data_IF_395367494032
#
_entry.id   IF_395367494032
#
_cell.length_a   1.000
_cell.length_b   1.000
_cell.length_c   1.000
_cell.angle_alpha   90.00
_cell.angle_beta   90.00
_cell.angle_gamma   90.00
#
_symmetry.space_group_name_H-M   'P 1'
#
loop_
_entity.id
_entity.type
_entity.pdbx_description
1 polymer ?
#
# COMPACT_ATOMS: atom_id res chain seq x y z
N UNK A 1 1.30 3.49 18.14
CA UNK A 1 2.18 2.38 19.15
C UNK A 1 1.75 0.81 18.67
N UNK A 2 2.03 0.01 17.38
CA UNK A 2 1.87 -1.13 16.78
C UNK A 2 1.83 -2.25 17.94
N UNK A 3 0.51 -2.69 18.15
CA UNK A 3 0.66 -3.77 19.14
C UNK A 3 2.01 -4.72 18.51
N UNK A 4 2.84 -5.07 19.40
CA UNK A 4 3.98 -6.51 18.81
C UNK A 4 3.12 -7.20 20.46
N UNK A 5 1.75 -7.41 19.95
CA UNK A 5 1.22 -9.21 20.91
C UNK A 5 1.90 -9.90 20.07
N UNK A 6 2.85 -10.54 21.43
CA UNK A 6 3.58 -11.67 21.27
C UNK A 6 3.25 -13.15 20.41
N UNK A 7 3.85 -12.78 19.25
CA UNK A 7 3.81 -13.08 18.21
C UNK A 7 5.03 -14.95 18.11
N UNK A 8 5.37 -14.22 19.39
CA UNK A 8 6.44 -15.35 19.50
C UNK A 8 5.57 -16.88 19.69
N UNK A 9 5.41 -17.58 18.68
CA UNK A 9 4.59 -19.07 18.87
C UNK A 9 5.65 -20.26 18.89
N UNK A 10 6.49 -19.61 18.25
CA UNK A 10 7.17 -21.26 18.64
C UNK A 10 9.12 -21.12 18.62
N UNK A 11 9.33 -20.29 19.36
CA UNK A 11 10.17 -19.78 19.82
C UNK A 11 11.43 -19.20 18.36
N UNK A 12 11.24 -18.40 17.42
CA UNK A 12 11.59 -18.34 16.21
C UNK A 12 11.78 -16.66 16.29
N UNK A 13 11.91 -15.93 17.37
CA UNK A 13 11.87 -14.52 17.74
C UNK A 13 13.07 -14.39 17.98
N UNK A 14 14.65 -13.80 17.05
CA UNK A 14 15.34 -13.31 17.77
C UNK A 14 15.18 -12.31 18.59
N UNK A 15 16.44 -11.68 20.02
CA UNK A 15 16.37 -10.55 20.32
C UNK A 15 17.15 -9.70 19.50
N UNK A 16 16.92 -8.69 19.44
CA UNK A 16 17.42 -7.01 18.80
C UNK A 16 17.89 -6.69 19.98
N UNK A 17 19.77 -6.88 19.55
CA UNK A 17 20.73 -6.44 20.79
C UNK A 17 21.54 -5.00 20.15
N UNK A 18 21.59 -4.92 19.12
CA UNK A 18 22.08 -3.41 18.68
C UNK A 18 21.61 -3.02 17.42
N UNK A 19 21.31 -1.80 17.39
CA UNK A 19 20.95 -1.07 16.10
C UNK A 19 22.18 0.08 16.08
N UNK A 20 22.01 0.72 14.96
CA UNK A 20 22.55 1.67 14.55
C UNK A 20 21.77 2.25 13.39
N UNK A 21 21.36 3.64 13.55
CA UNK A 21 21.09 4.09 12.34
C UNK A 21 21.56 4.95 11.69
N UNK A 22 21.80 4.38 10.03
CA UNK A 22 22.83 4.81 9.45
C UNK A 22 22.75 6.16 8.47
N UNK A 23 21.04 6.33 7.95
CA UNK A 23 20.44 7.42 7.92
C UNK A 23 19.11 7.55 8.23
N UNK A 24 18.87 8.98 9.13
CA UNK A 24 17.61 9.41 9.17
C UNK A 24 17.16 10.80 9.02
N UNK A 25 16.14 10.66 8.61
CA UNK A 25 15.40 11.72 7.69
C UNK A 25 13.93 11.66 7.91
N UNK A 26 12.85 12.43 7.68
CA UNK A 26 11.62 12.14 7.25
C UNK A 26 10.93 11.79 6.20
N UNK A 27 12.10 10.94 5.40
CA UNK A 27 11.22 9.90 4.16
C UNK A 27 12.19 8.41 5.08
N UNK A 28 13.07 8.48 5.60
CA UNK A 28 13.69 7.31 5.76
C UNK A 28 14.44 7.05 7.08
N UNK A 29 14.23 5.89 7.60
CA UNK A 29 15.08 5.43 8.94
C UNK A 29 15.85 4.45 8.66
N UNK A 30 16.82 3.90 8.16
CA UNK A 30 18.06 3.28 7.36
C UNK A 30 19.16 2.92 8.59
N UNK A 31 18.48 1.30 8.89
CA UNK A 31 18.91 0.98 10.26
C UNK A 31 20.36 -0.20 9.85
N UNK A 32 21.31 -0.52 10.47
CA UNK A 32 22.26 -1.88 11.31
C UNK A 32 21.70 -2.45 11.94
N UNK A 33 21.44 -3.92 12.14
CA UNK A 33 20.65 -4.04 13.50
C UNK A 33 21.89 -5.72 13.45
N UNK A 34 21.96 -5.79 14.60
CA UNK A 34 22.28 -6.95 15.02
C UNK A 34 21.26 -8.21 15.97
N UNK A 35 21.27 -8.79 15.40
CA UNK A 35 20.11 -10.24 16.29
C UNK A 35 21.03 -11.24 17.13
N UNK A 36 19.76 -11.60 18.06
CA UNK A 36 20.37 -12.90 19.01
C UNK A 36 19.31 -14.04 18.78
N UNK A 37 19.97 -14.93 18.03
CA UNK A 37 18.64 -16.26 17.77
C UNK A 37 18.82 -16.92 19.39
N UNK A 38 17.48 -17.52 19.21
CA UNK A 38 16.93 -18.71 20.47
C UNK A 38 18.36 -19.36 20.73
N UNK A 39 19.17 -19.69 19.71
CA UNK A 39 20.31 -21.01 20.03
C UNK A 39 21.60 -20.32 20.32
N UNK A 40 21.42 -18.87 20.58
CA UNK A 40 22.69 -18.17 21.23
C UNK A 40 23.58 -17.48 19.88
N UNK A 41 23.26 -17.88 18.70
CA UNK A 41 23.96 -17.57 17.24
C UNK A 41 23.60 -16.07 17.53
N UNK A 42 24.56 -15.37 16.76
CA UNK A 42 24.36 -13.92 16.51
C UNK A 42 24.30 -13.62 14.96
N UNK A 43 23.68 -12.34 14.19
CA UNK A 43 23.50 -12.42 13.02
C UNK A 43 23.72 -11.22 12.85
N UNK A 44 24.96 -10.55 12.35
CA UNK A 44 25.36 -8.97 12.44
C UNK A 44 26.28 -8.78 11.00
N UNK A 45 25.99 -8.10 9.90
CA UNK A 45 25.10 -7.07 9.86
C UNK A 45 23.94 -7.41 9.59
N UNK A 46 22.47 -6.68 10.17
CA UNK A 46 21.17 -6.78 9.24
C UNK A 46 20.68 -5.67 8.83
N UNK A 47 19.80 -5.63 7.69
CA UNK A 47 19.82 -4.05 7.54
C UNK A 47 18.19 -4.25 7.29
N UNK A 48 17.71 -2.86 7.81
CA UNK A 48 16.62 -2.83 7.57
C UNK A 48 15.81 -1.39 7.21
N UNK A 49 15.04 -0.60 7.00
CA UNK A 49 14.56 0.64 6.90
C UNK A 49 12.73 0.51 7.57
N UNK A 50 12.49 1.96 8.26
CA UNK A 50 11.72 2.54 8.29
C UNK A 50 10.91 3.53 7.36
N UNK A 51 9.77 3.21 6.30
CA UNK A 51 9.01 4.43 5.64
C UNK A 51 7.42 4.59 5.97
N UNK A 52 7.28 5.34 5.61
CA UNK A 52 5.22 4.78 6.01
C UNK A 52 4.54 3.82 5.63
N UNK A 53 3.63 3.76 6.52
CA UNK A 53 2.38 3.21 5.73
C UNK A 53 1.63 3.85 4.79
N UNK A 54 1.22 3.05 3.82
CA UNK A 54 0.39 3.62 2.80
C UNK A 54 -0.85 2.95 1.94
N UNK A 55 -2.01 3.12 1.52
CA UNK A 55 -2.86 2.88 1.18
C UNK A 55 -2.47 2.98 -0.40
N UNK A 56 -3.64 1.78 -0.92
CA UNK A 56 -3.33 1.46 -2.38
C UNK A 56 -5.53 1.19 -2.94
N UNK A 57 -5.75 1.79 -3.89
CA UNK A 57 -6.96 1.99 -3.81
C UNK A 57 -7.34 1.04 -5.27
N UNK A 58 -7.89 0.06 -5.25
CA UNK A 58 -8.32 -0.67 -6.44
C UNK A 58 -9.95 0.32 -6.73
N UNK A 59 -9.74 1.14 -7.83
CA UNK A 59 -10.73 2.09 -7.68
C UNK A 59 -11.52 1.64 -8.96
N UNK A 60 -12.72 1.05 -8.81
CA UNK A 60 -13.67 1.48 -10.07
C UNK A 60 -14.95 2.53 -10.45
N UNK A 61 -15.15 2.79 -11.89
CA UNK A 61 -16.03 3.94 -12.11
C UNK A 61 -17.72 3.25 -11.70
N UNK A 62 -18.58 4.23 -12.82
CA UNK A 62 -19.80 3.92 -12.76
C UNK A 62 -20.22 2.98 -13.80
N UNK A 63 -19.17 2.51 -14.54
CA UNK A 63 -19.25 1.78 -16.17
C UNK A 63 -18.55 0.63 -15.50
N UNK A 64 -17.40 0.18 -13.92
CA UNK A 64 -17.08 -0.83 -13.85
C UNK A 64 -15.68 -0.35 -14.32
N UNK A 65 -15.04 0.38 -14.87
CA UNK A 65 -13.92 0.55 -15.60
C UNK A 65 -12.83 0.74 -14.64
N UNK A 66 -11.58 0.19 -14.24
CA UNK A 66 -10.48 0.49 -13.51
C UNK A 66 -9.42 1.28 -13.77
N UNK A 67 -9.46 2.30 -12.26
CA UNK A 67 -9.02 3.38 -12.64
C UNK A 67 -7.43 2.94 -12.29
N UNK A 68 -6.58 3.70 -13.34
CA UNK A 68 -5.42 3.81 -13.47
C UNK A 68 -4.24 4.86 -13.13
N UNK A 69 -3.09 4.75 -12.12
CA UNK A 69 -2.24 6.10 -12.79
C UNK A 69 -0.62 5.55 -13.62
N UNK A 70 -0.08 6.42 -14.60
CA UNK A 70 1.03 5.79 -15.07
C UNK A 70 1.81 7.12 -14.18
N UNK A 71 2.90 6.44 -13.78
CA UNK A 71 3.91 7.47 -13.00
C UNK A 71 5.66 6.64 -13.62
N UNK A 72 6.56 7.34 -13.28
CA UNK A 72 7.41 7.11 -13.00
C UNK A 72 8.18 7.03 -11.68
N UNK A 73 8.76 5.58 -11.93
CA UNK A 73 9.48 5.23 -10.81
C UNK A 73 11.04 4.65 -10.25
N UNK A 74 11.04 5.60 -9.72
CA UNK A 74 12.86 6.24 -9.62
C UNK A 74 13.65 4.66 -8.96
N UNK A 75 13.26 3.95 -8.32
CA UNK A 75 14.05 2.69 -7.77
C UNK A 75 13.75 1.76 -9.08
N UNK A 76 13.22 1.57 -9.96
CA UNK A 76 13.56 0.78 -11.03
C UNK A 76 13.32 1.43 -12.40
N UNK A 77 13.83 2.43 -11.92
CA UNK A 77 13.70 3.49 -13.71
C UNK A 77 12.72 3.30 -14.84
N UNK A 78 11.47 3.35 -14.10
CA UNK A 78 10.69 2.83 -15.79
C UNK A 78 9.21 3.58 -15.18
N UNK A 79 8.41 3.84 -16.45
CA UNK A 79 7.11 4.52 -16.19
C UNK A 79 6.36 3.16 -15.64
N UNK A 80 5.71 3.29 -14.26
CA UNK A 80 4.55 1.66 -14.14
C UNK A 80 3.41 2.32 -14.54
N UNK A 81 2.30 0.88 -14.23
CA UNK A 81 0.70 1.50 -14.24
C UNK A 81 0.57 0.58 -12.70
N UNK A 82 -0.34 1.50 -12.25
CA UNK A 82 -0.41 1.36 -11.02
C UNK A 82 -1.48 1.71 -10.68
N UNK A 83 -2.36 0.99 -9.33
CA UNK A 83 -3.38 1.96 -8.90
C UNK A 83 -3.07 3.17 -8.03
N UNK A 84 -3.97 3.72 -7.86
CA UNK A 84 -3.86 5.27 -6.81
C UNK A 84 -3.67 4.88 -5.74
N UNK A 85 -2.21 5.63 -5.24
CA UNK A 85 -1.79 4.62 -3.90
C UNK A 85 -0.97 5.80 -3.08
N UNK A 86 -1.23 5.89 -2.22
CA UNK A 86 0.27 7.13 -1.56
C UNK A 86 0.49 6.86 0.07
N UNK A 87 1.03 7.72 1.03
CA UNK A 87 1.64 7.54 2.18
C UNK A 87 0.29 7.92 3.23
N UNK A 88 -0.05 7.32 4.51
CA UNK A 88 -0.65 7.45 5.17
C UNK A 88 0.21 8.96 6.37
N UNK A 89 0.07 9.88 5.99
CA UNK A 89 0.52 10.96 6.84
C UNK A 89 -0.08 11.85 8.26
N UNK A 90 0.55 12.42 8.95
CA UNK A 90 -0.19 13.21 9.79
C UNK A 90 -1.24 13.94 9.51
N UNK A 91 -1.55 14.62 8.29
CA UNK A 91 -3.13 15.37 8.13
C UNK A 91 -4.32 13.96 8.39
N UNK A 92 -3.55 12.68 7.90
CA UNK A 92 -4.88 11.72 8.10
C UNK A 92 -4.54 11.31 9.35
N UNK A 93 -3.97 11.27 10.33
CA UNK A 93 -3.72 11.25 11.83
C UNK A 93 -4.17 12.25 12.54
N UNK A 94 -4.51 13.60 12.21
CA UNK A 94 -5.01 14.66 13.21
C UNK A 94 -6.33 14.00 13.84
N UNK A 95 -7.13 12.98 12.80
CA UNK A 95 -8.33 12.86 13.39
C UNK A 95 -8.39 12.21 14.65
N UNK A 96 -8.53 12.45 16.14
CA UNK A 96 -8.23 11.76 17.29
C UNK A 96 -8.97 10.71 17.73
N UNK A 97 -8.78 9.69 17.61
CA UNK A 97 -9.66 8.18 17.99
C UNK A 97 -10.18 7.52 17.24
N UNK A 98 -9.18 7.74 15.65
CA UNK A 98 -9.86 6.98 14.44
C UNK A 98 -8.65 5.49 14.55
N UNK A 99 -8.93 4.55 14.38
CA UNK A 99 -8.26 3.38 14.24
C UNK A 99 -6.79 3.45 13.04
N UNK A 100 -6.19 2.46 13.11
CA UNK A 100 -5.50 2.54 12.06
C UNK A 100 -5.68 2.23 10.34
N UNK A 101 -7.10 1.25 10.89
CA UNK A 101 -7.63 1.37 9.28
C UNK A 101 -8.74 2.66 9.06
N UNK A 102 -9.23 3.41 10.02
CA UNK A 102 -9.91 4.37 9.72
C UNK A 102 -8.88 5.41 9.10
N UNK A 103 -7.70 5.69 9.48
CA UNK A 103 -6.69 6.59 9.21
C UNK A 103 -6.44 6.33 7.71
N UNK A 104 -6.42 5.02 7.77
CA UNK A 104 -5.78 4.78 6.36
C UNK A 104 -6.52 4.68 4.87
N UNK A 105 -8.10 4.52 5.44
CA UNK A 105 -9.13 4.55 4.63
C UNK A 105 -9.03 6.53 4.42
N UNK A 106 -8.80 7.27 5.34
CA UNK A 106 -8.71 8.67 4.92
C UNK A 106 -7.77 9.11 3.66
N UNK A 107 -6.49 8.68 4.38
CA UNK A 107 -5.37 8.52 3.05
C UNK A 107 -5.52 7.56 1.86
N UNK A 108 -6.49 6.70 1.44
CA UNK A 108 -6.78 6.05 0.05
C UNK A 108 -8.15 7.07 -0.32
N UNK A 109 -9.00 7.67 0.48
CA UNK A 109 -10.12 8.94 -0.04
C UNK A 109 -9.28 9.94 -0.73
N UNK A 110 -7.96 10.39 0.00
CA UNK A 110 -7.29 11.63 -0.44
C UNK A 110 -6.76 11.45 -1.38
N UNK A 111 -5.89 10.32 -1.76
CA UNK A 111 -5.03 9.77 -2.40
C UNK A 111 -5.82 9.71 -4.08
N UNK A 112 -7.00 8.80 -4.01
CA UNK A 112 -7.89 8.77 -4.58
C UNK A 112 -8.69 9.99 -5.68
N UNK A 113 -8.61 10.84 -5.23
CA UNK A 113 -9.09 12.15 -5.05
C UNK A 113 -7.71 13.08 -6.05
N UNK A 114 -6.70 13.49 -5.44
CA UNK A 114 -5.38 13.95 -5.63
C UNK A 114 -5.33 13.19 -7.07
N UNK A 115 -4.99 11.79 -7.32
CA UNK A 115 -4.55 11.12 -8.32
C UNK A 115 -5.91 11.09 -9.38
N UNK A 116 -6.93 11.08 -9.27
CA UNK A 116 -7.36 10.63 -10.09
C UNK A 116 -8.53 11.63 -10.53
N UNK A 117 -8.50 12.79 -9.72
CA UNK A 117 -9.95 13.35 -9.07
C UNK A 117 -11.23 12.57 -8.79
N UNK A 118 -11.44 11.74 -8.54
CA UNK A 118 -12.22 10.98 -8.56
C UNK A 118 -12.97 10.70 -6.84
N UNK A 119 -14.40 10.31 -6.39
CA UNK A 119 -14.53 10.07 -5.44
C UNK A 119 -15.74 8.99 -4.89
N UNK A 120 -15.70 8.44 -4.23
CA UNK A 120 -16.91 7.05 -3.76
C UNK A 120 -17.39 7.36 -2.93
N UNK A 121 -18.65 6.48 -2.40
CA UNK A 121 -18.98 6.50 -1.03
C UNK A 121 -18.71 5.36 -0.69
N UNK A 122 -18.58 4.37 -1.37
CA UNK A 122 -18.49 2.67 -1.71
C UNK A 122 -17.53 2.31 -1.50
N UNK A 123 -16.78 2.06 0.08
CA UNK A 123 -15.43 1.09 -0.01
C UNK A 123 -15.33 -0.07 0.95
N UNK A 124 -14.40 -0.68 0.97
CA UNK A 124 -14.28 -1.68 1.25
C UNK A 124 -12.82 -2.08 1.80
N UNK A 125 -12.72 -2.51 2.50
CA UNK A 125 -11.48 -2.62 3.32
C UNK A 125 -10.89 -4.14 2.85
N UNK A 126 -10.10 -4.66 1.72
CA UNK A 126 -9.27 -6.28 1.31
C UNK A 126 -8.92 -6.77 2.25
N UNK A 127 -7.40 -5.98 2.80
CA UNK A 127 -6.61 -6.14 3.76
C UNK A 127 -5.66 -5.35 3.79
N UNK A 128 -4.71 -6.00 5.45
CA UNK A 128 -3.54 -4.94 5.56
C UNK A 128 -2.21 -6.10 5.29
N UNK A 129 -1.22 -5.68 4.79
CA UNK A 129 0.01 -6.53 4.46
C UNK A 129 1.18 -5.90 4.84
N UNK A 130 2.24 -6.47 5.53
CA UNK A 130 3.91 -5.94 5.40
C UNK A 130 3.79 -5.57 3.79
N UNK A 131 4.66 -4.22 3.28
CA UNK A 131 4.84 -3.85 2.11
C UNK A 131 5.78 -4.64 1.89
N UNK A 132 6.99 -4.64 2.57
CA UNK A 132 8.21 -5.79 2.31
C UNK A 132 8.77 -6.37 3.63
N UNK A 133 8.16 -7.55 4.17
CA UNK A 133 8.33 -7.90 5.14
C UNK A 133 9.78 -8.10 5.87
N UNK A 134 10.63 -8.46 4.84
CA UNK A 134 11.88 -8.89 4.62
C UNK A 134 12.94 -7.84 4.93
N UNK A 135 12.83 -6.25 5.28
CA UNK A 135 13.28 -5.66 4.94
C UNK A 135 12.68 -3.85 5.66
N UNK A 136 11.49 -4.20 5.33
CA UNK A 136 10.85 -2.65 5.78
C UNK A 136 9.87 -3.02 6.64
N UNK A 137 9.45 -2.31 7.58
CA UNK A 137 8.59 -2.40 8.85
C UNK A 137 7.10 -1.80 8.55
N UNK A 138 7.40 -1.03 7.42
CA UNK A 138 6.12 -0.47 6.80
C UNK A 138 4.58 -1.46 6.24
N UNK A 139 3.22 -0.95 6.37
CA UNK A 139 2.46 -2.05 6.11
C UNK A 139 1.54 -1.38 4.94
N UNK A 140 1.39 -2.19 3.96
CA UNK A 140 0.07 -1.34 2.86
C UNK A 140 -1.40 -1.89 3.35
N UNK A 141 -1.96 -0.60 3.43
CA UNK A 141 -3.73 -1.44 3.51
C UNK A 141 -4.41 -1.41 2.43
N UNK A 142 -4.85 -2.06 1.97
CA UNK A 142 -5.67 -2.55 0.66
C UNK A 142 -6.90 -1.91 0.35
N UNK A 143 -7.34 -1.07 -0.39
CA UNK A 143 -8.71 -1.34 -0.17
C UNK A 143 -9.37 -1.15 -1.83
N UNK A 144 -11.08 -1.41 -1.42
CA UNK A 144 -11.74 -1.15 -3.01
C UNK A 144 -12.41 -0.40 -2.63
N UNK A 145 -12.34 0.43 -3.87
CA UNK A 145 -13.75 1.83 -4.04
C UNK A 145 -14.89 1.75 -5.33
N UNK A 146 -15.95 1.58 -5.03
CA UNK A 146 -17.33 1.41 -6.70
C UNK A 146 -17.74 2.31 -6.66
N UNK A 147 -18.23 2.72 -7.73
CA UNK A 147 -18.80 3.71 -8.33
C UNK A 147 -18.12 4.77 -8.44
N UNK A 148 -16.53 5.07 -8.95
CA UNK A 148 -16.72 6.28 -8.22
C UNK A 148 -16.44 7.50 -9.42
N UNK A 149 -17.13 8.57 -9.05
CA UNK A 149 -17.44 9.69 -10.00
C UNK A 149 -16.29 10.83 -10.28
N UNK A 150 -16.02 11.44 -10.85
CA UNK A 150 -15.52 12.20 -11.23
C UNK A 150 -16.15 14.12 -10.36
N UNK A 151 -15.59 14.06 -9.36
CA UNK A 151 -15.27 15.42 -8.58
C UNK A 151 -14.70 16.75 -8.88
N UNK A 152 -13.45 16.55 -9.23
CA UNK A 152 -12.65 17.65 -9.41
C UNK A 152 -11.85 17.25 -10.60
N UNK A 153 -10.92 18.17 -10.94
CA UNK A 153 -9.61 18.34 -11.39
C UNK A 153 -8.31 17.63 -10.49
N UNK A 154 -7.87 16.66 -11.04
CA UNK A 154 -6.60 16.28 -10.53
C UNK A 154 -5.23 17.52 -9.52
N UNK A 155 -4.99 17.26 -8.51
CA UNK A 155 -4.69 18.12 -7.41
C UNK A 155 -3.08 17.27 -7.16
N UNK A 156 -1.85 17.43 -7.84
CA UNK A 156 -1.14 16.17 -7.11
C UNK A 156 -0.13 17.44 -6.36
N UNK A 157 0.62 16.90 -6.01
CA UNK A 157 1.91 17.30 -5.20
C UNK A 157 3.46 17.40 -6.39
N UNK A 158 4.23 18.50 -6.10
CA UNK A 158 5.14 19.81 -6.98
C UNK A 158 6.16 18.41 -7.66
N UNK A 159 6.07 17.05 -6.61
CA UNK A 159 6.79 16.03 -7.41
C UNK A 159 6.13 15.10 -8.05
N UNK A 160 4.95 14.99 -7.93
CA UNK A 160 4.28 14.59 -8.42
C UNK A 160 4.11 14.66 -9.94
N UNK A 161 4.50 13.46 -11.19
CA UNK A 161 4.06 13.70 -12.74
C UNK A 161 3.67 12.07 -13.06
N UNK A 162 1.99 12.34 -12.85
CA UNK A 162 1.14 11.01 -13.53
C UNK A 162 0.07 11.36 -14.38
N UNK A 163 -0.15 10.40 -15.02
CA UNK A 163 -1.41 9.91 -16.07
C UNK A 163 -2.26 9.18 -15.33
N UNK A 164 -3.47 9.72 -15.00
CA UNK A 164 -5.00 8.91 -14.53
C UNK A 164 -5.51 8.27 -16.33
N UNK A 165 -5.24 6.58 -16.39
CA UNK A 165 -6.12 6.01 -17.50
C UNK A 165 -7.08 5.06 -16.71
N UNK A 166 -8.20 4.76 -17.33
CA UNK A 166 -9.04 3.63 -17.07
C UNK A 166 -8.64 2.34 -18.05
N UNK A 167 -9.07 1.10 -17.49
CA UNK A 167 -9.20 0.11 -18.17
C UNK A 167 -10.19 -0.80 -17.95
N UNK A 168 -10.47 -2.10 -18.74
CA UNK A 168 -11.48 -2.82 -18.80
C UNK A 168 -10.74 -3.94 -17.36
N UNK A 169 -11.62 -4.70 -17.13
CA UNK A 169 -11.18 -5.73 -16.33
C UNK A 169 -10.11 -6.55 -16.81
N UNK A 170 -11.29 -7.15 -18.16
CA UNK A 170 -9.88 -8.01 -19.48
C UNK A 170 -8.04 -7.58 -19.57
N UNK A 171 -8.21 -5.50 -19.39
CA UNK A 171 -7.57 -5.02 -20.28
C UNK A 171 -6.36 -5.22 -18.75
N UNK A 172 -6.73 -5.04 -17.63
CA UNK A 172 -5.88 -5.35 -16.34
C UNK A 172 -5.46 -6.48 -15.94
N UNK A 173 -5.83 -7.61 -16.69
CA UNK A 173 -5.53 -8.94 -15.80
C UNK A 173 -4.56 -8.77 -17.15
N UNK A 174 -4.34 -8.70 -18.38
CA UNK A 174 -3.48 -8.93 -20.05
C UNK A 174 -2.77 -7.68 -19.40
N UNK A 175 -2.37 -6.86 -18.54
CA UNK A 175 -1.21 -6.18 -18.05
C UNK A 175 -0.32 -6.89 -17.02
N UNK A 176 -1.39 -7.39 -16.33
CA UNK A 176 -0.50 -8.08 -15.20
C UNK A 176 0.07 -9.13 -15.85
N UNK A 177 -0.27 -10.10 -16.73
CA UNK A 177 0.55 -10.95 -17.16
C UNK A 177 1.46 -11.07 -18.28
N UNK A 178 1.38 -9.77 -19.01
CA UNK A 178 2.51 -9.23 -19.78
C UNK A 178 3.53 -8.21 -18.88
N UNK A 179 3.30 -7.87 -17.88
CA UNK A 179 4.27 -7.22 -17.07
C UNK A 179 4.37 -5.59 -17.00
N UNK A 180 3.02 -5.22 -17.50
CA UNK A 180 2.94 -3.93 -17.57
C UNK A 180 2.25 -3.44 -16.10
N UNK A 181 1.74 -4.06 -15.21
CA UNK A 181 1.46 -3.64 -14.19
C UNK A 181 2.48 -4.67 -13.32
N UNK A 182 3.36 -4.19 -12.85
CA UNK A 182 4.32 -4.78 -12.00
C UNK A 182 4.41 -4.55 -10.42
N UNK A 183 3.79 -3.72 -9.52
CA UNK A 183 3.62 -3.73 -8.22
C UNK A 183 2.89 -5.29 -7.77
N UNK A 184 3.77 -5.92 -6.45
CA UNK A 184 3.26 -6.86 -6.39
C UNK A 184 1.85 -6.60 -5.29
N UNK A 185 1.99 -5.81 -4.70
CA UNK A 185 0.59 -4.95 -3.55
C UNK A 185 0.13 -4.98 -4.36
N UNK A 186 0.15 -4.09 -5.23
CA UNK A 186 -1.14 -3.79 -6.29
C UNK A 186 -1.78 -5.12 -7.04
N UNK A 187 -1.07 -6.04 -7.52
CA UNK A 187 -1.29 -7.15 -8.03
C UNK A 187 -2.13 -8.18 -7.12
N UNK A 188 -1.79 -8.01 -5.74
CA UNK A 188 -2.16 -8.65 -4.50
C UNK A 188 -3.46 -7.81 -4.32
N UNK A 189 -3.94 -6.47 -3.76
CA UNK A 189 -5.35 -5.64 -4.30
C UNK A 189 -6.05 -6.28 -5.14
N UNK A 190 -5.76 -6.37 -6.62
CA UNK A 190 -6.15 -6.40 -7.58
C UNK A 190 -7.35 -8.00 -7.40
N UNK A 191 -6.03 -9.44 -7.25
CA UNK A 191 -6.74 -10.36 -6.59
C UNK A 191 -8.02 -10.63 -5.83
N UNK A 192 -7.81 -9.71 -4.42
CA UNK A 192 -8.60 -9.83 -3.65
C UNK A 192 -10.03 -8.96 -4.28
N UNK A 193 -9.45 -8.18 -4.79
CA UNK A 193 -10.71 -7.58 -5.47
C UNK A 193 -11.74 -8.43 -6.07
N UNK A 194 -10.98 -9.00 -6.91
CA UNK A 194 -11.78 -10.23 -7.91
C UNK A 194 -12.92 -11.29 -7.16
N UNK A 195 -12.05 -11.43 -5.51
CA UNK A 195 -12.90 -12.77 -5.22
C UNK A 195 -13.93 -12.17 -4.47
N UNK A 196 -13.92 -10.99 -3.61
CA UNK A 196 -15.50 -10.51 -2.96
C UNK A 196 -16.82 -10.68 -4.23
N UNK A 197 -16.22 -10.04 -5.54
CA UNK A 197 -17.02 -10.28 -6.47
C UNK A 197 -17.66 -11.60 -6.95
N UNK A 198 -17.04 -12.19 -6.58
CA UNK A 198 -17.31 -13.78 -6.50
C UNK A 198 -18.62 -14.16 -5.73
N UNK A 199 -17.97 -13.88 -4.70
CA UNK A 199 -19.07 -14.20 -3.14
C UNK A 199 -19.97 -13.75 -2.98
N UNK A 200 -20.57 -12.77 -3.69
CA UNK A 200 -21.38 -11.82 -3.90
C UNK A 200 -22.22 -12.85 -5.27
N UNK A 201 -22.08 -12.79 -6.31
CA UNK A 201 -22.95 -14.03 -7.61
C UNK A 201 -23.36 -14.92 -6.71
N UNK A 202 -22.31 -15.61 -6.19
CA UNK A 202 -22.94 -17.25 -5.81
C UNK A 202 -23.42 -17.04 -4.63
N UNK A 203 -24.32 -16.07 -4.22
CA UNK A 203 -25.29 -16.22 -3.02
C UNK A 203 -26.75 -15.08 -3.23
N UNK A 204 -26.97 -15.07 -4.36
CA UNK A 204 -28.03 -14.48 -5.14
C UNK A 204 -28.71 -15.85 -5.81
#
# INVERSE_FOLDING_TARGET
>A
MRMAENRNTDGLMPEEIRTEHLVQDRWIDFRRSAYRFPDGRVFEPYYSYTRRDYAVVVASDTEGRILCVRQFRQGIRAVTTEFPAGGIDYRDLEKKGCSAEETALLAAKRELREETGCESDEWEHLLTVPAQATISDNYAYLFRAKNCRRAAGQTLDEMELLNCISVSAEEMEGMIFRGDFQQAVHILAWLLSQRTNQETKEGE
#
